data_IF_125100519562
#
_entry.id   IF_125100519562
#
_cell.length_a   1.000
_cell.length_b   1.000
_cell.length_c   1.000
_cell.angle_alpha   90.00
_cell.angle_beta   90.00
_cell.angle_gamma   90.00
#
_symmetry.space_group_name_H-M   'P 1'
#
loop_
_entity.id
_entity.type
_entity.pdbx_description
1 polymer ?
#
# COMPACT_ATOMS: atom_id res chain seq x y z
N UNK A 1 -16.16 -39.61 12.59
CA UNK A 1 -16.92 -39.73 11.52
C UNK A 1 -16.78 -38.62 10.97
N UNK A 2 -15.73 -37.59 10.35
CA UNK A 2 -15.41 -36.41 9.85
C UNK A 2 -15.98 -36.21 8.51
N UNK A 3 -17.24 -36.20 7.98
CA UNK A 3 -17.12 -35.73 6.76
C UNK A 3 -16.38 -34.92 5.30
N UNK A 4 -15.12 -35.31 4.37
CA UNK A 4 -14.97 -34.60 4.06
C UNK A 4 -15.58 -34.20 2.95
N UNK A 5 -16.17 -33.02 2.88
CA UNK A 5 -16.54 -32.21 1.64
C UNK A 5 -15.74 -32.18 0.69
N UNK A 6 -15.75 -32.88 -0.09
CA UNK A 6 -15.42 -32.64 -1.53
C UNK A 6 -16.20 -31.77 -2.53
N UNK A 7 -15.40 -30.41 -2.33
CA UNK A 7 -15.96 -29.39 -3.28
C UNK A 7 -15.41 -30.06 -5.15
N UNK A 8 -16.20 -30.77 -5.34
CA UNK A 8 -16.07 -30.93 -7.11
C UNK A 8 -17.11 -29.70 -7.43
N UNK A 9 -17.05 -29.54 -8.79
CA UNK A 9 -17.35 -28.31 -9.38
C UNK A 9 -17.52 -26.95 -8.86
N UNK A 10 -16.07 -26.61 -9.92
CA UNK A 10 -15.60 -25.01 -10.06
C UNK A 10 -16.76 -24.66 -11.39
N UNK A 11 -17.69 -24.24 -10.94
CA UNK A 11 -18.51 -23.90 -12.19
C UNK A 11 -17.75 -23.21 -13.08
N UNK A 12 -18.22 -24.13 -14.37
CA UNK A 12 -17.88 -23.47 -15.72
C UNK A 12 -18.88 -22.29 -15.94
N UNK A 13 -18.75 -21.03 -15.68
CA UNK A 13 -19.27 -19.91 -16.19
C UNK A 13 -18.55 -18.68 -15.19
N UNK A 14 -17.32 -18.66 -15.40
CA UNK A 14 -16.90 -17.13 -14.39
C UNK A 14 -17.40 -15.72 -15.53
N UNK A 15 -18.18 -15.42 -15.30
CA UNK A 15 -18.33 -14.08 -16.09
C UNK A 15 -17.26 -13.03 -16.14
N UNK A 16 -16.79 -13.18 -17.40
CA UNK A 16 -15.91 -12.96 -17.98
C UNK A 16 -16.15 -11.17 -17.79
N UNK A 17 -15.14 -10.36 -17.13
CA UNK A 17 -15.39 -8.95 -17.00
C UNK A 17 -14.59 -8.48 -15.72
N UNK A 18 -15.54 -7.21 -15.97
CA UNK A 18 -15.57 -6.42 -14.49
C UNK A 18 -17.26 -6.32 -13.50
N UNK A 19 -16.96 -6.61 -12.51
CA UNK A 19 -17.80 -6.79 -11.52
C UNK A 19 -18.36 -5.69 -10.53
N UNK A 20 -18.44 -4.41 -10.24
CA UNK A 20 -18.90 -4.10 -9.07
C UNK A 20 -19.68 -4.51 -7.99
N UNK A 21 -18.98 -4.44 -6.94
CA UNK A 21 -19.47 -4.84 -5.66
C UNK A 21 -20.04 -3.58 -4.97
N UNK A 22 -19.61 -2.80 -4.96
CA UNK A 22 -19.41 -1.33 -4.12
C UNK A 22 -19.26 -0.13 -5.04
N UNK A 23 -19.96 0.91 -6.07
CA UNK A 23 -19.49 1.71 -6.38
C UNK A 23 -18.97 2.70 -5.26
N UNK A 24 -18.65 3.90 -5.74
CA UNK A 24 -18.10 4.97 -4.95
C UNK A 24 -19.30 5.70 -3.53
N UNK A 25 -20.22 5.90 -3.41
CA UNK A 25 -21.25 5.74 -2.64
C UNK A 25 -21.02 4.59 -1.77
N UNK A 26 -21.46 3.50 -2.40
CA UNK A 26 -21.92 2.26 -1.47
C UNK A 26 -20.53 2.34 -0.69
N UNK A 27 -19.47 2.54 -1.16
CA UNK A 27 -17.30 2.25 -0.46
C UNK A 27 -17.92 3.61 0.80
N UNK A 28 -18.36 3.99 0.55
CA UNK A 28 -17.97 5.60 1.39
C UNK A 28 -19.10 5.42 2.40
N UNK A 29 -20.42 4.89 2.32
CA UNK A 29 -21.04 3.86 3.26
C UNK A 29 -20.59 3.24 4.09
N UNK A 30 -19.66 2.07 3.64
CA UNK A 30 -19.61 1.08 4.16
C UNK A 30 -18.22 1.49 5.16
N UNK A 31 -17.65 1.94 4.42
CA UNK A 31 -16.50 2.61 5.36
C UNK A 31 -17.17 3.39 6.23
N UNK A 32 -17.92 4.06 6.18
CA UNK A 32 -18.41 5.46 7.47
C UNK A 32 -19.11 3.91 8.58
N UNK A 33 -19.91 3.13 8.10
CA UNK A 33 -20.10 2.05 9.39
C UNK A 33 -18.99 1.52 9.83
N UNK A 34 -17.91 0.97 9.05
CA UNK A 34 -16.64 0.46 9.72
C UNK A 34 -16.31 1.25 10.64
N UNK A 35 -16.24 2.73 10.43
CA UNK A 35 -15.39 3.50 11.10
C UNK A 35 -16.68 3.71 12.17
N UNK A 36 -17.75 3.34 12.39
CA UNK A 36 -18.43 4.32 13.16
C UNK A 36 -18.78 2.68 14.67
N UNK A 37 -18.07 1.70 14.27
CA UNK A 37 -18.11 0.44 14.89
C UNK A 37 -16.60 0.46 15.68
N UNK A 38 -15.65 1.51 15.35
CA UNK A 38 -14.08 1.41 15.71
C UNK A 38 -14.26 2.89 16.39
N UNK A 39 -15.40 3.33 16.79
CA UNK A 39 -15.73 5.03 17.54
C UNK A 39 -14.97 6.25 16.78
N UNK A 40 -14.63 5.93 15.26
CA UNK A 40 -13.50 6.70 14.46
C UNK A 40 -14.78 7.84 13.28
N UNK A 41 -16.07 7.55 14.04
CA UNK A 41 -17.01 8.24 12.91
C UNK A 41 -16.90 9.91 12.79
N UNK A 42 -15.83 10.20 13.62
CA UNK A 42 -15.60 11.44 13.98
C UNK A 42 -14.79 11.95 12.47
N UNK A 43 -13.76 11.24 12.28
CA UNK A 43 -13.09 11.05 10.93
C UNK A 43 -13.39 11.37 9.53
N UNK A 44 -12.95 12.31 9.09
CA UNK A 44 -13.71 12.13 7.40
C UNK A 44 -12.29 12.11 6.77
N UNK A 45 -12.72 11.91 5.54
CA UNK A 45 -11.51 11.74 4.18
C UNK A 45 -11.28 12.97 3.75
N UNK A 46 -9.91 13.24 3.92
CA UNK A 46 -8.91 14.58 3.26
C UNK A 46 -8.58 13.44 1.33
N UNK A 47 -9.52 13.98 0.60
CA UNK A 47 -9.25 13.52 -0.49
C UNK A 47 -7.31 13.84 -1.38
N UNK A 48 -7.39 14.98 -0.62
CA UNK A 48 -6.19 15.44 -0.90
C UNK A 48 -4.43 14.88 -0.27
N UNK A 49 -4.76 13.85 0.55
CA UNK A 49 -3.88 13.34 1.43
C UNK A 49 -3.74 11.90 1.52
N UNK A 50 -2.01 11.08 1.89
CA UNK A 50 -1.66 10.15 2.35
C UNK A 50 -0.57 10.18 3.07
N UNK A 51 -1.17 8.76 3.68
CA UNK A 51 -0.53 7.89 4.72
C UNK A 51 0.88 7.23 3.70
N UNK A 52 1.68 7.84 4.81
CA UNK A 52 3.54 7.24 4.31
C UNK A 52 3.88 6.09 5.20
N UNK A 53 3.70 5.09 5.21
CA UNK A 53 4.02 4.05 6.24
C UNK A 53 5.47 4.15 6.17
N UNK A 54 6.41 3.91 7.28
CA UNK A 54 8.04 3.60 7.30
C UNK A 54 7.77 2.27 8.63
N UNK A 55 8.70 1.50 8.29
CA UNK A 55 9.19 0.24 8.85
C UNK A 55 10.75 1.36 9.73
N UNK A 56 10.31 1.62 10.54
CA UNK A 56 11.82 2.22 11.57
C UNK A 56 11.87 1.13 12.95
N UNK A 57 11.28 0.67 13.69
CA UNK A 57 11.46 -0.01 14.72
C UNK A 57 12.61 -1.47 14.67
N UNK A 58 12.17 -2.01 13.45
CA UNK A 58 13.09 -3.42 12.89
C UNK A 58 13.68 -3.27 11.93
N UNK A 59 14.37 -1.79 11.94
CA UNK A 59 15.03 -1.56 10.60
C UNK A 59 16.86 -1.22 10.78
N UNK A 60 18.19 -2.08 10.64
CA UNK A 60 19.25 -1.82 10.76
C UNK A 60 19.35 -0.44 10.68
N UNK A 61 20.39 0.14 11.41
CA UNK A 61 20.72 1.16 11.72
C UNK A 61 21.70 1.81 9.94
N UNK A 62 22.07 0.91 9.52
CA UNK A 62 22.34 1.02 8.12
C UNK A 62 21.69 1.17 6.94
N UNK A 63 20.66 0.85 7.28
CA UNK A 63 19.40 1.24 5.96
C UNK A 63 18.53 2.34 6.68
N UNK A 64 18.31 2.46 7.98
CA UNK A 64 17.46 4.09 8.58
C UNK A 64 18.03 4.96 7.46
N UNK A 65 18.97 5.43 7.19
CA UNK A 65 19.50 6.60 6.35
C UNK A 65 18.43 6.59 4.66
N UNK A 66 18.65 5.30 3.91
CA UNK A 66 18.17 5.10 2.94
C UNK A 66 17.08 4.89 2.88
N UNK A 67 15.77 4.51 3.83
CA UNK A 67 14.54 4.51 3.65
C UNK A 67 14.23 5.80 4.02
N UNK A 68 14.82 6.97 5.28
CA UNK A 68 14.49 7.87 5.45
C UNK A 68 14.74 8.93 4.44
N UNK A 69 15.68 8.37 3.05
CA UNK A 69 16.05 9.50 1.87
C UNK A 69 14.61 8.72 0.99
N UNK A 70 14.37 7.50 0.62
CA UNK A 70 13.30 7.09 -0.08
C UNK A 70 12.13 8.25 0.20
N UNK A 71 11.92 8.19 1.80
CA UNK A 71 10.24 8.21 2.43
C UNK A 71 10.79 9.63 2.09
N UNK A 72 11.84 10.77 1.96
CA UNK A 72 11.42 12.26 1.53
C UNK A 72 11.44 12.58 0.53
N UNK A 73 11.67 11.75 -0.70
CA UNK A 73 11.66 11.42 -1.62
C UNK A 73 10.17 11.29 -2.82
N UNK A 74 9.78 10.73 -1.72
CA UNK A 74 7.97 9.97 -1.62
C UNK A 74 7.19 11.33 -1.32
N UNK A 75 7.54 11.90 -0.55
CA UNK A 75 7.05 12.91 0.04
C UNK A 75 7.13 14.26 -1.51
N UNK A 76 8.01 14.48 -1.62
CA UNK A 76 8.53 15.43 -2.89
C UNK A 76 7.56 14.81 -3.86
N UNK A 77 7.35 13.50 -4.39
CA UNK A 77 6.78 13.25 -5.11
C UNK A 77 4.87 13.52 -4.85
N UNK A 78 4.30 13.32 -4.19
CA UNK A 78 3.43 12.94 -3.92
C UNK A 78 3.07 14.62 -3.89
N UNK A 79 3.88 15.72 -3.23
CA UNK A 79 3.18 17.39 -2.96
C UNK A 79 3.50 17.82 -4.38
N UNK A 80 4.15 16.98 -5.41
CA UNK A 80 4.75 17.76 -6.88
C UNK A 80 3.16 16.63 -7.66
N UNK A 81 2.91 15.87 -7.26
CA UNK A 81 1.33 15.51 -7.90
C UNK A 81 -0.09 16.47 -7.01
N UNK A 82 0.65 17.34 -5.72
CA UNK A 82 -0.87 17.56 -5.25
C UNK A 82 -1.52 16.93 -3.92
N UNK A 83 -0.69 15.99 -3.39
CA UNK A 83 -1.18 15.17 -2.27
C UNK A 83 -0.32 15.45 -1.26
N UNK A 84 -1.03 15.54 0.05
CA UNK A 84 -0.39 16.20 0.95
C UNK A 84 0.04 14.88 1.99
N UNK A 85 1.32 14.55 2.14
CA UNK A 85 1.99 13.41 2.75
C UNK A 85 1.87 13.40 4.31
N UNK A 86 1.21 12.47 4.88
CA UNK A 86 1.36 12.38 6.14
C UNK A 86 2.78 11.18 6.92
N UNK A 87 3.42 11.63 7.25
CA UNK A 87 4.79 10.56 7.65
C UNK A 87 4.97 10.39 9.10
N UNK A 88 4.31 9.39 9.73
CA UNK A 88 4.38 9.02 10.99
C UNK A 88 5.92 9.13 11.69
N UNK A 89 7.09 9.20 10.78
CA UNK A 89 8.46 9.03 11.58
C UNK A 89 8.54 10.54 12.19
N UNK A 90 7.61 11.87 11.34
CA UNK A 90 7.70 13.32 12.10
C UNK A 90 6.91 13.77 12.82
N UNK A 91 5.72 12.51 13.38
CA UNK A 91 4.58 12.70 14.09
C UNK A 91 5.58 12.79 15.74
N UNK A 92 4.80 13.94 16.84
CA UNK A 92 5.34 13.69 18.05
C UNK A 92 5.64 12.66 18.59
N UNK A 93 4.09 11.48 18.26
CA UNK A 93 4.63 10.12 18.86
C UNK A 93 4.77 9.53 18.46
N UNK A 94 6.03 9.76 17.56
CA UNK A 94 7.25 8.55 16.90
C UNK A 94 8.04 8.04 18.05
N UNK A 95 8.34 6.49 17.92
CA UNK A 95 8.67 6.01 19.30
C UNK A 95 9.86 6.67 18.99
N UNK A 96 10.61 6.72 18.09
CA UNK A 96 12.08 7.29 18.29
C UNK A 96 12.13 8.59 18.47
N UNK A 97 11.41 9.56 19.02
CA UNK A 97 11.16 11.00 19.29
C UNK A 97 11.11 11.16 20.73
N UNK A 98 9.89 10.45 21.60
CA UNK A 98 9.53 10.10 22.61
C UNK A 98 8.92 8.38 23.08
N UNK A 99 10.70 8.58 23.40
CA UNK A 99 10.25 6.96 24.30
C UNK A 99 9.26 7.22 25.31
N UNK A 100 7.92 8.07 25.61
CA UNK A 100 7.45 7.60 26.64
C UNK A 100 5.61 7.43 26.70
N UNK A 101 5.81 8.08 25.11
CA UNK A 101 4.40 7.57 24.30
C UNK A 101 3.80 6.05 25.14
N UNK A 102 2.51 6.11 24.70
CA UNK A 102 2.24 4.70 24.97
C UNK A 102 1.61 4.18 23.59
N UNK A 103 2.12 2.87 23.46
CA UNK A 103 0.80 2.01 22.10
C UNK A 103 -0.05 2.02 22.30
N UNK A 104 -0.89 2.39 22.59
CA UNK A 104 -2.13 2.59 22.34
C UNK A 104 -2.36 4.36 21.82
N UNK A 105 -1.74 4.92 22.27
CA UNK A 105 -1.66 6.86 21.62
C UNK A 105 -0.82 6.75 20.09
N UNK A 106 0.14 5.98 19.92
CA UNK A 106 0.43 5.38 18.45
C UNK A 106 -0.49 5.36 17.79
N UNK A 107 -1.44 4.03 18.02
CA UNK A 107 -2.23 3.15 17.75
C UNK A 107 -3.16 4.08 16.77
N UNK A 108 -3.73 4.96 18.24
CA UNK A 108 -4.77 6.03 17.75
C UNK A 108 -4.87 6.99 16.82
N UNK A 109 -3.56 7.60 17.31
CA UNK A 109 -3.25 8.83 15.89
C UNK A 109 -2.98 8.24 14.51
N UNK A 110 -2.09 7.12 14.63
CA UNK A 110 -2.07 6.62 12.99
C UNK A 110 -3.43 5.82 12.79
N UNK A 111 -3.97 5.26 13.21
CA UNK A 111 -5.11 5.07 12.86
C UNK A 111 -6.33 5.86 12.57
N UNK A 112 -6.66 6.97 12.64
CA UNK A 112 -6.77 8.13 12.77
C UNK A 112 -6.24 8.82 11.10
N UNK A 113 -5.18 9.03 11.11
CA UNK A 113 -4.45 9.13 10.14
C UNK A 113 -5.03 8.35 9.02
N UNK A 114 -4.38 7.06 8.78
CA UNK A 114 -4.77 6.11 7.72
C UNK A 114 -5.87 6.08 7.29
N UNK A 115 -7.17 6.18 8.22
CA UNK A 115 -8.53 5.82 7.73
C UNK A 115 -9.09 7.12 7.20
N UNK A 116 -8.37 8.73 7.78
CA UNK A 116 -8.68 9.82 7.05
C UNK A 116 -8.18 10.14 5.81
N UNK A 117 -7.62 9.13 5.46
CA UNK A 117 -6.38 9.78 3.87
C UNK A 117 -6.86 8.64 2.77
N UNK A 118 -7.03 9.48 2.04
CA UNK A 118 -7.20 8.93 0.84
C UNK A 118 -6.51 7.86 0.22
N UNK A 119 -5.35 7.96 0.17
CA UNK A 119 -3.98 7.04 -0.38
C UNK A 119 -3.77 6.43 1.07
N UNK A 120 -3.13 5.20 0.56
CA UNK A 120 -2.13 4.96 1.70
C UNK A 120 -0.91 4.44 0.41
N UNK A 121 0.43 5.04 1.10
CA UNK A 121 1.52 4.89 -0.22
C UNK A 121 2.82 4.61 0.55
N UNK A 122 3.61 2.90 0.79
CA UNK A 122 4.48 2.61 1.04
C UNK A 122 5.54 2.02 0.74
N UNK A 123 6.77 2.03 0.95
CA UNK A 123 7.69 1.04 0.29
C UNK A 123 7.48 -0.08 1.26
N UNK A 124 7.58 -0.97 0.42
CA UNK A 124 7.51 -2.61 0.79
C UNK A 124 8.99 -3.21 0.93
N UNK A 125 9.80 -2.62 1.96
CA UNK A 125 11.23 -3.15 2.00
C UNK A 125 11.76 -4.06 3.00
N UNK A 126 11.55 -3.66 3.85
CA UNK A 126 11.88 -4.72 5.33
C UNK A 126 10.39 -4.97 6.13
N UNK A 127 10.49 -6.39 6.30
CA UNK A 127 9.58 -7.21 7.62
C UNK A 127 9.20 -6.00 8.57
N UNK A 128 8.10 -5.41 8.50
CA UNK A 128 7.27 -4.98 9.60
C UNK A 128 6.48 -5.05 10.31
N UNK A 129 5.78 -6.05 11.50
CA UNK A 129 4.74 -5.27 12.00
C UNK A 129 3.46 -4.74 12.10
N UNK A 130 4.47 -3.52 12.23
CA UNK A 130 4.11 -2.09 12.34
C UNK A 130 2.76 -2.15 10.53
N UNK A 131 3.85 -1.85 9.94
CA UNK A 131 3.30 -1.87 8.38
C UNK A 131 2.61 -3.09 7.61
N UNK A 132 2.86 -4.51 8.78
CA UNK A 132 1.55 -5.17 8.15
C UNK A 132 -0.05 -4.96 8.58
N UNK A 133 0.17 -4.45 9.95
CA UNK A 133 -0.72 -4.07 10.90
C UNK A 133 -1.54 -2.73 9.94
N UNK A 134 -1.22 -1.89 9.42
CA UNK A 134 -1.00 -0.42 8.76
C UNK A 134 -1.93 -1.27 7.37
N UNK A 135 -0.98 -1.63 6.66
CA UNK A 135 -1.27 -2.21 5.17
C UNK A 135 -2.74 -3.00 4.78
N UNK A 136 -3.28 -3.99 6.16
CA UNK A 136 -4.28 -4.57 6.41
C UNK A 136 -5.53 -3.35 6.79
N UNK A 137 -5.13 -2.24 7.65
CA UNK A 137 -6.35 -0.98 7.59
C UNK A 137 -6.49 -0.47 6.53
N UNK A 138 -5.01 -0.57 5.55
CA UNK A 138 -5.26 0.43 4.38
C UNK A 138 -6.43 0.12 3.33
N UNK A 139 -6.48 -1.62 3.47
CA UNK A 139 -7.04 -2.12 2.21
C UNK A 139 -8.69 -2.15 2.95
N UNK A 140 -8.86 -2.07 4.37
CA UNK A 140 -10.27 -1.95 5.11
C UNK A 140 -10.77 -0.47 4.59
N UNK A 141 -10.27 0.38 4.94
CA UNK A 141 -10.01 2.12 5.19
C UNK A 141 -9.56 3.04 4.47
N UNK A 142 -8.66 2.81 3.72
CA UNK A 142 -8.37 3.49 2.82
C UNK A 142 -8.65 3.29 1.37
N UNK A 143 -8.87 4.42 0.16
CA UNK A 143 -9.78 4.35 -0.80
C UNK A 143 -8.85 4.05 -2.28
N UNK A 144 -7.66 3.94 -1.84
CA UNK A 144 -6.25 3.91 -2.74
C UNK A 144 -5.08 3.34 -1.79
N UNK A 145 -4.59 2.01 -2.03
CA UNK A 145 -3.31 1.78 -1.21
C UNK A 145 -2.51 1.56 -2.99
N UNK A 146 -1.14 2.13 -2.75
CA UNK A 146 -0.17 1.93 -3.61
C UNK A 146 1.35 1.38 -2.53
N UNK A 147 1.69 0.03 -3.02
CA UNK A 147 3.06 -0.04 -2.66
C UNK A 147 3.97 -0.24 -3.39
N UNK A 148 5.18 0.56 -3.06
CA UNK A 148 6.11 1.05 -3.68
C UNK A 148 7.07 -0.42 -3.85
N UNK A 149 7.71 -1.08 -4.70
CA UNK A 149 8.42 -2.54 -5.01
C UNK A 149 9.78 -2.25 -5.42
N UNK A 150 10.68 -2.71 -4.73
CA UNK A 150 12.30 -2.38 -5.24
C UNK A 150 12.56 -3.89 -6.23
N UNK A 151 12.92 -3.65 -7.15
CA UNK A 151 12.90 -4.72 -8.14
C UNK A 151 14.18 -5.60 -7.67
N UNK A 152 15.37 -5.53 -6.61
CA UNK A 152 16.47 -5.82 -6.23
C UNK A 152 16.16 -6.58 -4.95
N UNK A 153 14.81 -6.06 -3.98
CA UNK A 153 14.37 -6.59 -2.72
C UNK A 153 13.50 -7.61 -2.63
N UNK A 154 13.44 -9.29 -2.40
CA UNK A 154 12.15 -9.72 -2.22
C UNK A 154 11.52 -9.48 -0.77
N UNK A 155 10.05 -9.59 -1.11
CA UNK A 155 9.47 -9.18 0.30
C UNK A 155 8.45 -10.58 -0.12
N UNK A 156 7.32 -10.33 0.97
CA UNK A 156 6.37 -11.75 1.39
C UNK A 156 5.18 -11.63 0.02
N UNK A 157 5.08 -12.61 -0.22
CA UNK A 157 3.69 -13.45 -1.25
C UNK A 157 2.43 -12.90 -0.64
N UNK A 158 2.31 -13.00 0.26
CA UNK A 158 1.14 -12.33 1.30
C UNK A 158 1.11 -11.08 0.73
N UNK A 159 0.24 -10.72 -0.14
CA UNK A 159 -0.24 -8.85 -0.73
C UNK A 159 -1.72 -9.04 -0.86
N UNK A 160 -1.95 -7.85 -0.07
CA UNK A 160 -3.24 -7.60 -0.21
C UNK A 160 -4.04 -7.30 -0.99
N UNK A 161 -5.02 -7.33 -1.38
CA UNK A 161 -5.61 -8.00 -2.36
C UNK A 161 -5.98 -5.80 -2.73
N UNK A 162 -6.96 -5.21 -4.15
CA UNK A 162 -7.34 -4.25 -4.42
C UNK A 162 -5.94 -2.90 -3.43
N UNK A 163 -4.97 -3.34 -4.10
CA UNK A 163 -3.65 -2.50 -3.98
C UNK A 163 -2.97 -2.47 -5.69
N UNK A 164 -2.51 -1.41 -5.69
CA UNK A 164 -1.41 -0.98 -7.06
C UNK A 164 -0.06 -1.53 -6.23
N UNK A 165 0.47 -1.97 -6.84
CA UNK A 165 1.67 -2.63 -6.71
C UNK A 165 2.72 -2.20 -7.88
N UNK A 166 3.33 -1.31 -7.60
CA UNK A 166 4.51 -1.04 -8.21
C UNK A 166 5.79 -0.84 -8.41
N UNK A 167 6.56 -1.58 -9.16
CA UNK A 167 7.96 -1.66 -9.09
C UNK A 167 8.46 -0.64 -9.80
N UNK A 168 10.21 -0.69 -9.07
CA UNK A 168 11.10 0.60 -9.37
C UNK A 168 12.42 0.16 -9.40
N UNK A 169 13.76 0.10 -10.28
CA UNK A 169 15.14 0.25 -10.02
C UNK A 169 15.52 1.03 -9.22
N UNK A 170 15.77 2.01 -9.13
CA UNK A 170 16.02 3.33 -8.73
C UNK A 170 14.72 4.34 -8.56
N UNK A 171 14.17 4.52 -7.16
CA UNK A 171 12.93 5.13 -7.00
C UNK A 171 13.04 6.72 -7.29
N UNK A 172 14.74 7.49 -7.26
CA UNK A 172 14.61 8.82 -7.37
C UNK A 172 15.59 9.27 -8.72
N UNK A 173 15.32 8.67 -9.33
CA UNK A 173 15.81 8.38 -10.80
C UNK A 173 13.94 8.63 -11.84
N UNK A 174 13.11 7.79 -11.11
CA UNK A 174 12.00 7.56 -11.51
C UNK A 174 10.90 8.06 -10.91
N UNK A 175 11.09 9.27 -10.16
CA UNK A 175 10.39 10.15 -9.31
C UNK A 175 9.28 10.65 -9.69
N UNK A 176 9.47 11.35 -10.98
CA UNK A 176 8.97 11.96 -12.21
C UNK A 176 7.87 11.25 -12.45
N UNK A 177 8.12 9.87 -13.10
CA UNK A 177 7.10 8.37 -13.37
C UNK A 177 5.89 8.02 -12.34
N UNK A 178 6.93 8.53 -10.77
CA UNK A 178 5.39 8.26 -10.17
C UNK A 178 4.12 9.55 -9.53
N UNK A 179 4.91 10.72 -9.83
CA UNK A 179 3.95 12.29 -9.85
C UNK A 179 3.16 11.71 -11.40
N UNK A 180 3.48 11.01 -12.63
CA UNK A 180 2.43 11.05 -13.01
C UNK A 180 1.11 9.87 -13.10
N UNK A 181 1.60 8.89 -12.43
CA UNK A 181 0.61 8.12 -11.68
C UNK A 181 -0.13 8.51 -10.27
N UNK A 182 0.33 9.25 -9.32
CA UNK A 182 -0.80 10.10 -8.79
C UNK A 182 -1.86 11.40 -8.80
N UNK A 183 -0.78 11.85 -10.36
CA UNK A 183 -1.93 12.49 -11.32
C UNK A 183 -2.83 11.74 -12.13
N UNK A 184 -2.23 10.44 -12.58
CA UNK A 184 -3.98 9.55 -13.55
C UNK A 184 -4.64 9.20 -12.19
N UNK A 185 -3.86 8.96 -10.81
CA UNK A 185 -4.94 8.18 -10.17
C UNK A 185 -6.04 9.09 -9.48
N UNK A 186 -5.79 10.70 -9.56
CA UNK A 186 -6.27 11.59 -8.98
C UNK A 186 -8.09 11.82 -9.81
N UNK A 187 -8.27 11.36 -11.10
CA UNK A 187 -9.20 11.42 -12.17
C UNK A 187 -10.39 10.24 -11.73
N UNK A 188 -10.02 9.55 -10.23
CA UNK A 188 -11.04 8.70 -10.31
C UNK A 188 -11.04 8.41 -8.67
N UNK A 189 -12.60 7.97 -8.70
CA UNK A 189 -13.51 7.71 -7.81
C UNK A 189 -13.20 6.10 -7.35
N UNK A 190 -12.72 5.84 -6.10
CA UNK A 190 -12.54 4.14 -5.90
C UNK A 190 -14.08 3.50 -5.51
N UNK A 191 -14.03 2.42 -5.98
CA UNK A 191 -14.73 1.50 -5.51
C UNK A 191 -14.48 0.21 -5.12
N UNK A 192 -15.38 -0.48 -5.41
CA UNK A 192 -14.95 -2.56 -5.15
C UNK A 192 -15.43 -3.28 -5.50
N UNK A 193 -15.00 -4.13 -6.71
CA UNK A 193 -15.19 -5.46 -7.29
C UNK A 193 -14.48 -6.61 -7.49
N UNK A 194 -14.57 -7.48 -8.27
CA UNK A 194 -14.37 -8.33 -9.13
C UNK A 194 -13.66 -7.69 -10.51
N UNK A 195 -12.88 -8.26 -11.19
CA UNK A 195 -12.04 -8.53 -12.49
C UNK A 195 -11.94 -9.98 -12.45
N UNK A 196 -12.57 -10.44 -13.68
CA UNK A 196 -12.81 -12.45 -13.66
C UNK A 196 -12.51 -13.30 -12.42
N UNK A 197 -13.64 -12.69 -12.08
CA UNK A 197 -13.33 -13.58 -10.20
C UNK A 197 -12.70 -13.09 -9.28
N UNK A 198 -11.63 -12.35 -9.54
CA UNK A 198 -10.57 -11.77 -8.58
C UNK A 198 -10.74 -10.30 -7.98
N UNK A 199 -10.45 -10.28 -6.72
CA UNK A 199 -11.07 -9.29 -6.12
C UNK A 199 -9.87 -7.89 -6.42
N UNK A 200 -10.56 -7.08 -6.55
CA UNK A 200 -9.70 -5.50 -7.60
C UNK A 200 -10.37 -4.06 -6.76
N UNK A 201 -9.34 -3.24 -7.15
CA UNK A 201 -9.77 -1.82 -7.01
C UNK A 201 -10.25 -1.41 -8.09
N UNK A 202 -11.64 -0.75 -7.99
CA UNK A 202 -12.36 -0.62 -9.03
C UNK A 202 -12.24 0.91 -9.11
N UNK A 203 -11.37 1.90 -10.37
CA UNK A 203 -11.60 3.49 -10.52
C UNK A 203 -12.91 3.74 -11.17
N UNK A 204 -13.75 4.81 -10.97
CA UNK A 204 -14.79 5.40 -11.73
C UNK A 204 -14.72 7.21 -12.48
N UNK A 205 -14.58 6.66 -13.50
CA UNK A 205 -14.23 7.85 -14.13
C UNK A 205 -15.85 9.09 -14.02
N UNK A 206 -15.33 10.17 -14.41
CA UNK A 206 -16.28 11.33 -14.00
C UNK A 206 -17.85 10.75 -14.99
N UNK A 207 -17.48 10.12 -16.70
CA UNK A 207 -17.78 9.87 -17.55
C UNK A 207 -18.75 8.61 -17.20
N UNK A 208 -18.31 7.53 -15.91
CA UNK A 208 -19.37 6.90 -15.55
C UNK A 208 -18.30 5.58 -15.81
N UNK A 209 -17.00 5.42 -16.80
CA UNK A 209 -16.53 4.50 -16.65
C UNK A 209 -15.77 3.72 -15.55
N UNK A 210 -15.84 2.32 -15.79
CA UNK A 210 -15.33 1.56 -14.32
C UNK A 210 -13.81 0.38 -15.15
N UNK A 211 -12.77 1.05 -14.27
CA UNK A 211 -11.75 0.29 -14.61
C UNK A 211 -11.25 -0.56 -13.26
N UNK A 212 -10.36 -1.78 -13.73
CA UNK A 212 -9.36 -2.10 -12.81
C UNK A 212 -8.25 -1.39 -12.53
N UNK A 213 -8.23 -0.27 -11.16
CA UNK A 213 -7.12 1.04 -11.44
C UNK A 213 -5.63 0.37 -11.38
N UNK A 214 -5.72 -0.80 -11.03
CA UNK A 214 -4.11 -1.83 -11.38
C UNK A 214 -3.70 -2.02 -12.50
N UNK A 215 -4.72 -2.44 -13.37
CA UNK A 215 -4.69 -2.74 -14.78
C UNK A 215 -4.31 -1.21 -15.71
N UNK A 216 -5.51 -0.45 -14.92
CA UNK A 216 -5.27 1.00 -15.83
C UNK A 216 -4.00 1.81 -15.75
N UNK A 217 -3.50 1.21 -14.06
CA UNK A 217 -2.00 2.18 -14.06
C UNK A 217 -0.96 1.46 -15.17
N UNK A 218 -1.08 0.19 -15.05
CA UNK A 218 -0.13 -0.65 -15.99
C UNK A 218 -0.20 -0.79 -17.39
N UNK A 219 -1.59 -0.23 -17.62
CA UNK A 219 -1.85 0.22 -19.17
C UNK A 219 -1.22 1.60 -19.76
N UNK A 220 -1.11 2.56 -18.62
CA UNK A 220 -0.35 3.42 -19.05
C UNK A 220 0.78 4.15 -18.46
N UNK A 221 1.21 2.81 -17.61
CA UNK A 221 3.14 3.24 -16.98
C UNK A 221 3.70 1.66 -16.95
N UNK A 222 3.59 1.22 -17.85
CA UNK A 222 4.10 -0.70 -18.09
C UNK A 222 5.61 -0.97 -17.74
N UNK A 223 6.28 0.43 -17.61
CA UNK A 223 7.74 0.06 -16.83
C UNK A 223 7.64 -0.12 -15.39
N UNK A 224 6.57 0.05 -14.81
CA UNK A 224 6.25 0.10 -13.43
C UNK A 224 5.55 -0.97 -12.88
N UNK A 225 5.14 -1.64 -13.89
CA UNK A 225 4.49 -2.97 -13.30
C UNK A 225 5.38 -3.92 -12.43
N UNK A 226 4.19 -4.36 -11.40
CA UNK A 226 4.87 -5.07 -10.40
C UNK A 226 4.66 -6.89 -11.11
N UNK A 227 6.41 -7.18 -10.93
CA UNK A 227 6.54 -9.12 -11.42
C UNK A 227 6.96 -9.50 -9.96
N UNK A 228 7.01 -10.64 -9.60
CA UNK A 228 7.00 -11.19 -8.05
C UNK A 228 8.38 -11.92 -9.39
N UNK A 229 9.26 -11.79 -8.58
CA UNK A 229 10.22 -12.60 -8.47
C UNK A 229 11.01 -13.51 -7.61
N UNK A 230 10.48 -14.98 -7.46
CA UNK A 230 10.33 -15.57 -6.15
C UNK A 230 12.50 -15.69 -6.03
N UNK A 231 13.59 -15.19 -7.07
CA UNK A 231 14.60 -15.79 -6.62
C UNK A 231 15.56 -14.47 -6.17
N UNK A 232 14.73 -13.34 -6.32
CA UNK A 232 15.40 -12.03 -5.70
C UNK A 232 15.51 -12.27 -4.47
N UNK A 233 17.14 -11.36 -3.84
CA UNK A 233 17.29 -12.01 -2.54
C UNK A 233 16.26 -11.27 -1.67
N UNK A 234 16.58 -11.58 -0.03
CA UNK A 234 15.70 -10.83 0.60
C UNK A 234 16.77 -9.99 1.36
N UNK A 235 16.50 -8.67 1.65
CA UNK A 235 17.41 -7.77 2.21
C UNK A 235 17.76 -8.14 3.78
N UNK A 236 17.04 -8.86 4.23
CA UNK A 236 17.19 -8.86 5.80
C UNK A 236 18.23 -10.04 6.22
N UNK A 237 18.04 -11.26 5.08
CA UNK A 237 19.23 -11.82 5.37
C UNK A 237 20.31 -11.21 5.30
N UNK A 238 21.26 -10.61 3.89
CA UNK A 238 22.04 -9.83 3.72
C UNK A 238 22.60 -8.88 4.88
N UNK A 239 21.41 -8.26 5.42
CA UNK A 239 21.71 -7.24 6.45
C UNK A 239 22.16 -7.97 7.86
N UNK A 240 21.09 -8.80 7.93
CA UNK A 240 21.75 -9.67 9.74
C UNK A 240 22.90 -10.57 9.94
N UNK A 241 23.13 -11.13 8.20
CA UNK A 241 24.29 -11.86 8.06
C UNK A 241 25.60 -11.74 7.39
N UNK A 242 25.84 -10.72 7.35
CA UNK A 242 26.73 -9.96 6.21
C UNK A 242 27.75 -10.85 5.87
N UNK A 243 28.43 -11.36 7.25
CA UNK A 243 29.47 -12.60 6.92
C UNK A 243 29.21 -13.99 6.31
N UNK A 244 28.12 -14.35 5.99
CA UNK A 244 27.78 -15.05 4.87
C UNK A 244 27.75 -14.93 3.51
N UNK A 245 27.93 -13.60 2.94
CA UNK A 245 28.01 -12.95 1.50
C UNK A 245 29.39 -12.05 1.48
N UNK A 246 30.46 -12.24 2.29
CA UNK A 246 31.44 -12.02 1.67
C UNK A 246 32.15 -12.94 0.96
N UNK A 247 32.59 -12.59 -0.50
CA UNK A 247 33.38 -13.42 -1.18
C UNK A 247 35.21 -13.00 -0.65
N UNK A 248 35.69 -13.70 -0.16
CA UNK A 248 36.85 -13.80 0.35
C UNK A 248 37.84 -13.14 -0.59
N UNK A 249 38.04 -11.78 -0.30
CA UNK A 249 39.07 -10.98 -0.86
C UNK A 249 40.38 -11.46 -0.34
N UNK A 250 40.92 -12.64 -1.09
CA UNK A 250 42.50 -12.98 -1.49
C UNK A 250 43.40 -11.80 -1.72
#
# INVERSE_FOLDING_TARGET
MLEIWNAAEHNENAECGIKVALNPEGRSEYINFLLSLDGLSHVQEDRGSAYCPISLTSTPDELKLLIKRRQEVLKQVLQKAGITAYDPATSPFSPDRDLSVQPNEVYLVDSGKIVGSRYFVGHNILPSTGYGIEAQKAVQFNRIPVILMDSRIRVSRMQPPRSIYLQYVNFEEQADDFVKVFEHLQHYEPGMGFNNGIPVLLGFTQSGDVVDLEESVYKKFPHLQYHYNGTTPILKVRAENPHLFYEKVN
#
